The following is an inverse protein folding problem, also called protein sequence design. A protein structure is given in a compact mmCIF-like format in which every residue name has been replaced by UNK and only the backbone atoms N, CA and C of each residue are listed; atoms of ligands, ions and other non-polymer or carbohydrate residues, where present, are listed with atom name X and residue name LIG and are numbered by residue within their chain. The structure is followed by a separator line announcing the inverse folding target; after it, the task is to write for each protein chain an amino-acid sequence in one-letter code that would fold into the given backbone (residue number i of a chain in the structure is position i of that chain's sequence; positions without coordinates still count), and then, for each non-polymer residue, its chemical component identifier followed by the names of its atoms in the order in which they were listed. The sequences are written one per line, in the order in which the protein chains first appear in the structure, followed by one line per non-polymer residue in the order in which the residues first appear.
data_IF_599643602813
#
_entry.id   IF_599643602813
#
_cell.length_a   1.000
_cell.length_b   1.000
_cell.length_c   1.000
_cell.angle_alpha   90.00
_cell.angle_beta   90.00
_cell.angle_gamma   90.00
#
_symmetry.space_group_name_H-M   'P 1'
#
loop_
_entity.id
_entity.type
_entity.pdbx_description
1 polymer ?
#
# COMPACT_ATOMS: atom_id res chain seq x y z
N UNK A 1 16.64 -20.80 -2.61
CA UNK A 1 17.73 -20.02 -3.51
C UNK A 1 16.87 -18.74 -3.97
N UNK A 2 15.82 -19.08 -5.04
CA UNK A 2 14.88 -17.98 -5.43
C UNK A 2 13.67 -17.03 -4.04
N UNK A 3 13.30 -17.80 -3.29
CA UNK A 3 13.01 -16.64 -2.10
C UNK A 3 13.89 -15.41 -1.82
N UNK A 4 15.10 -15.53 -1.70
CA UNK A 4 16.14 -14.42 -1.65
C UNK A 4 16.35 -13.31 -2.57
N UNK A 5 16.34 -13.91 -3.78
CA UNK A 5 16.27 -13.03 -5.14
C UNK A 5 14.47 -12.47 -5.38
N UNK A 6 13.56 -13.35 -4.70
CA UNK A 6 12.65 -12.32 -4.83
C UNK A 6 12.05 -11.25 -3.24
N UNK A 7 13.07 -11.82 -2.96
CA UNK A 7 12.86 -10.30 -1.71
C UNK A 7 13.94 -9.31 -1.97
N UNK A 8 14.94 -9.92 -2.23
CA UNK A 8 15.35 -8.97 -3.00
C UNK A 8 15.04 -7.68 -4.21
N UNK A 9 14.53 -8.32 -5.01
CA UNK A 9 13.87 -8.10 -6.14
C UNK A 9 13.09 -6.57 -5.52
N UNK A 10 11.92 -7.31 -4.94
CA UNK A 10 10.92 -6.53 -4.37
C UNK A 10 10.98 -5.29 -3.59
N UNK A 11 12.45 -5.46 -2.81
CA UNK A 11 13.15 -4.51 -2.32
C UNK A 11 13.21 -3.40 -3.25
N UNK A 12 14.01 -3.86 -4.48
CA UNK A 12 14.43 -2.80 -5.58
C UNK A 12 13.44 -2.31 -6.03
N UNK A 13 12.37 -2.89 -6.25
CA UNK A 13 10.76 -2.47 -6.66
C UNK A 13 10.16 -1.01 -6.08
N UNK A 14 10.33 -1.78 -4.39
CA UNK A 14 10.12 -0.22 -3.73
C UNK A 14 11.03 0.67 -3.70
N UNK A 15 11.92 0.24 -3.31
CA UNK A 15 13.17 1.50 -4.04
C UNK A 15 12.37 2.22 -5.20
N UNK A 16 12.60 1.69 -6.78
CA UNK A 16 12.25 2.22 -7.15
C UNK A 16 10.60 3.43 -7.45
N UNK A 17 10.13 2.34 -6.81
CA UNK A 17 8.79 3.32 -6.25
C UNK A 17 8.90 4.80 -5.81
N UNK A 18 9.52 4.51 -4.51
CA UNK A 18 9.63 5.63 -3.73
C UNK A 18 10.28 7.03 -4.66
N UNK A 19 10.94 6.53 -5.45
CA UNK A 19 11.33 7.56 -7.00
C UNK A 19 10.77 8.15 -7.83
N UNK A 20 9.62 7.60 -8.16
CA UNK A 20 8.77 7.38 -9.34
C UNK A 20 8.22 8.86 -8.92
N UNK A 21 7.88 9.06 -9.86
CA UNK A 21 6.70 10.80 -10.43
C UNK A 21 5.37 10.17 -10.90
N UNK A 22 5.25 9.37 -11.53
CA UNK A 22 4.28 9.10 -12.74
C UNK A 22 3.58 7.93 -11.50
N UNK A 23 2.31 8.76 -10.97
CA UNK A 23 1.82 7.52 -9.83
C UNK A 23 1.08 6.06 -10.75
N UNK A 24 1.07 6.17 -11.60
CA UNK A 24 0.28 4.84 -12.47
C UNK A 24 2.01 3.94 -12.40
N UNK A 25 2.93 3.89 -12.87
CA UNK A 25 4.29 3.73 -12.60
C UNK A 25 4.59 3.31 -11.04
N UNK A 26 4.42 3.82 -10.48
CA UNK A 26 4.43 3.89 -8.81
C UNK A 26 3.68 2.91 -8.15
N UNK A 27 2.72 3.12 -8.55
CA UNK A 27 1.62 1.48 -7.70
C UNK A 27 1.81 0.10 -8.32
N UNK A 28 2.31 0.25 -9.98
CA UNK A 28 2.69 -0.78 -10.72
C UNK A 28 4.19 -1.62 -10.03
N UNK A 29 5.27 -0.63 -9.71
CA UNK A 29 6.56 -1.28 -8.87
C UNK A 29 6.06 -1.73 -7.84
N UNK A 30 5.05 -1.16 -6.74
CA UNK A 30 4.44 -1.28 -5.46
C UNK A 30 3.80 -2.87 -5.72
N UNK A 31 2.77 -3.11 -6.43
CA UNK A 31 2.10 -3.94 -6.75
C UNK A 31 2.60 -5.00 -6.94
N UNK A 32 3.75 -5.18 -8.11
CA UNK A 32 4.57 -6.50 -8.43
C UNK A 32 5.26 -6.41 -7.19
N UNK A 33 6.45 -5.81 -6.69
CA UNK A 33 6.40 -6.35 -4.79
C UNK A 33 5.88 -7.02 -4.28
N UNK A 34 5.11 -5.85 -4.03
CA UNK A 34 4.17 -7.09 -3.01
C UNK A 34 3.67 -8.30 -3.15
N UNK A 35 3.08 -8.43 -4.75
CA UNK A 35 2.91 -9.70 -5.18
C UNK A 35 4.03 -10.93 -5.14
N UNK A 36 5.50 -10.37 -4.81
CA UNK A 36 6.62 -11.19 -5.21
C UNK A 36 6.76 -11.43 -3.74
N UNK A 37 6.32 -10.47 -2.92
CA UNK A 37 6.40 -10.89 -1.57
C UNK A 37 5.47 -11.88 -0.89
N UNK A 38 4.58 -12.14 -1.54
CA UNK A 38 3.24 -12.66 -1.13
C UNK A 38 3.32 -14.13 -1.36
N UNK A 39 3.83 -14.21 -3.00
CA UNK A 39 3.89 -15.42 -3.65
C UNK A 39 5.60 -16.58 -3.24
N UNK A 40 6.19 -15.82 -2.46
CA UNK A 40 7.56 -16.42 -2.13
C UNK A 40 7.27 -17.75 -1.61
N UNK A 41 7.50 -18.63 -1.93
CA UNK A 41 7.58 -20.19 -1.63
C UNK A 41 8.85 -20.73 -0.98
N UNK A 42 9.40 -21.83 -0.15
CA UNK A 42 10.02 -22.21 0.45
C UNK A 42 10.73 -21.06 1.52
N UNK A 43 10.33 -21.05 2.27
CA UNK A 43 10.88 -19.70 2.79
C UNK A 43 10.81 -20.77 4.33
N UNK A 44 12.54 -19.87 4.80
CA UNK A 44 12.86 -20.22 5.98
C UNK A 44 12.21 -19.12 7.12
N UNK A 45 12.40 -19.58 8.53
CA UNK A 45 11.40 -18.77 9.46
C UNK A 45 12.29 -17.31 9.57
N UNK A 46 13.67 -17.20 9.21
CA UNK A 46 14.34 -15.38 8.84
C UNK A 46 13.74 -14.94 7.64
N UNK A 47 13.73 -15.25 7.17
CA UNK A 47 12.88 -15.09 5.25
C UNK A 47 11.27 -14.37 5.61
N UNK A 48 10.58 -15.41 6.20
CA UNK A 48 9.19 -14.44 6.80
C UNK A 48 9.62 -13.44 7.52
N UNK A 49 9.91 -13.90 8.18
CA UNK A 49 10.51 -12.73 9.14
C UNK A 49 11.03 -11.36 8.69
N UNK A 50 11.45 -11.34 7.91
CA UNK A 50 12.14 -10.57 7.22
C UNK A 50 11.06 -9.55 6.00
N UNK A 51 10.26 -10.91 5.38
CA UNK A 51 9.31 -10.21 4.78
C UNK A 51 7.94 -9.34 5.61
N UNK A 52 7.91 -9.44 6.60
CA UNK A 52 6.92 -9.43 7.49
C UNK A 52 7.51 -7.68 7.74
N UNK A 53 8.36 -7.84 7.81
CA UNK A 53 9.40 -6.78 8.19
C UNK A 53 9.47 -5.23 7.10
N UNK A 54 10.04 -6.18 6.08
CA UNK A 54 9.94 -5.03 4.46
C UNK A 54 8.27 -4.40 4.29
N UNK A 55 7.27 -5.37 4.91
CA UNK A 55 5.89 -4.99 3.99
C UNK A 55 5.36 -3.89 5.35
N UNK A 56 5.61 -4.29 6.27
CA UNK A 56 5.27 -2.87 7.77
C UNK A 56 6.06 -2.11 7.42
N UNK A 57 7.35 -2.05 6.95
CA UNK A 57 7.78 -0.74 6.95
C UNK A 57 7.78 0.07 5.62
N UNK A 58 7.34 -0.35 4.77
CA UNK A 58 7.22 0.21 3.66
C UNK A 58 5.60 0.57 3.82
N UNK A 59 4.39 -0.19 4.15
CA UNK A 59 3.38 0.82 5.38
C UNK A 59 2.94 1.85 5.64
N UNK A 60 3.94 1.74 6.37
CA UNK A 60 4.15 2.78 7.55
C UNK A 60 4.69 4.18 6.77
N UNK A 61 5.64 3.73 5.78
CA UNK A 61 5.87 4.70 4.79
C UNK A 61 5.07 5.67 3.90
N UNK A 62 4.72 4.52 2.68
CA UNK A 62 3.61 4.65 2.29
C UNK A 62 2.62 5.74 2.73
N UNK A 63 1.49 5.36 4.09
CA UNK A 63 0.46 5.76 4.40
C UNK A 63 1.04 7.07 4.92
N UNK A 64 1.92 7.47 5.28
CA UNK A 64 2.58 8.99 5.60
C UNK A 64 2.78 9.12 4.73
N UNK A 65 3.14 9.09 3.42
CA UNK A 65 3.13 9.72 2.47
C UNK A 65 1.81 10.28 1.67
N UNK A 66 1.14 9.15 1.72
CA UNK A 66 -0.68 9.11 1.01
C UNK A 66 -1.09 10.46 1.91
N UNK A 67 -1.06 10.36 3.02
CA UNK A 67 -1.98 11.34 4.20
C UNK A 67 -1.61 12.73 3.98
N UNK A 68 -0.49 13.11 3.07
CA UNK A 68 -0.19 14.32 2.88
C UNK A 68 -0.36 14.93 1.43
N UNK A 69 -0.88 13.75 0.44
CA UNK A 69 -1.94 13.79 -0.75
C UNK A 69 -3.28 15.18 -0.68
N UNK A 70 -2.55 16.79 -1.15
CA UNK A 70 -3.47 17.49 -0.64
C UNK A 70 -4.84 17.17 -1.75
N UNK A 71 -4.48 17.18 -3.19
CA UNK A 71 -5.15 16.70 -3.78
C UNK A 71 -4.80 15.71 -4.65
N UNK A 72 -5.75 14.83 -5.54
CA UNK A 72 -5.31 13.85 -6.19
C UNK A 72 -6.62 13.50 -7.47
N UNK A 73 -6.36 13.08 -8.83
CA UNK A 73 -7.72 12.71 -9.22
C UNK A 73 -7.71 11.42 -8.48
N UNK A 74 -9.47 11.10 -9.15
CA UNK A 74 -10.11 9.99 -8.62
C UNK A 74 -9.35 8.91 -8.67
N UNK A 75 -8.76 8.64 -10.03
CA UNK A 75 -8.04 7.19 -10.73
C UNK A 75 -6.90 7.40 -9.82
N UNK A 76 -6.13 7.97 -9.64
CA UNK A 76 -4.67 8.34 -9.01
C UNK A 76 -4.98 7.98 -7.34
N UNK A 77 -6.21 8.40 -6.66
CA UNK A 77 -6.58 8.07 -5.34
C UNK A 77 -6.93 6.72 -5.63
N UNK A 78 -7.41 6.15 -6.60
CA UNK A 78 -8.17 4.57 -6.19
C UNK A 78 -6.77 3.50 -6.79
N UNK A 79 -5.98 3.99 -7.53
CA UNK A 79 -4.72 3.64 -7.73
C UNK A 79 -3.77 2.77 -6.51
N UNK A 80 -3.74 4.06 -5.34
CA UNK A 80 -3.31 3.97 -4.25
C UNK A 80 -4.12 3.34 -3.18
N UNK A 81 -5.71 3.67 -3.19
CA UNK A 81 -6.66 2.67 -2.58
C UNK A 81 -6.15 0.84 -2.76
N UNK A 82 -5.93 0.59 -3.83
CA UNK A 82 -5.84 -0.61 -4.12
C UNK A 82 -4.41 -1.13 -3.21
N UNK A 83 -3.28 -0.59 -3.14
CA UNK A 83 -2.09 -0.20 -2.73
C UNK A 83 -2.65 -0.47 -0.89
N UNK A 84 -3.54 0.61 -0.45
CA UNK A 84 -3.71 0.32 1.01
C UNK A 84 -4.63 -0.79 1.19
N UNK A 85 -5.08 -1.80 0.31
CA UNK A 85 -6.28 -2.94 0.76
C UNK A 85 -4.69 -4.17 0.68
N UNK A 86 -3.76 -4.06 -0.10
CA UNK A 86 -2.89 -5.30 -0.26
C UNK A 86 -2.24 -5.13 0.91
N UNK A 87 -2.28 -4.09 2.04
CA UNK A 87 -1.13 -3.67 2.90
C UNK A 87 -1.76 -3.60 4.01
N UNK A 88 -3.44 -4.12 3.98
CA UNK A 88 -4.14 -3.73 5.05
C UNK A 88 -3.79 -4.42 6.39
N UNK A 89 -3.38 -5.69 6.52
CA UNK A 89 -2.75 -6.32 7.59
C UNK A 89 -1.94 -5.82 8.46
N UNK A 90 -0.74 -4.86 7.84
CA UNK A 90 0.44 -4.33 8.42
C UNK A 90 0.05 -2.70 8.82
N UNK A 91 -1.23 -2.11 7.78
CA UNK A 91 -1.64 -1.27 8.01
C UNK A 91 -2.65 -1.11 9.54
N UNK A 92 -3.54 -2.26 9.80
CA UNK A 92 -4.35 -2.27 10.94
C UNK A 92 -3.28 -2.93 12.13
N UNK A 93 -1.97 -3.54 11.87
CA UNK A 93 -0.78 -3.45 12.87
C UNK A 93 -0.39 -2.28 13.66
N UNK A 94 -0.40 -1.27 12.43
CA UNK A 94 0.31 0.03 12.53
C UNK A 94 -0.50 1.34 13.00
N UNK A 95 -1.63 0.75 12.94
CA UNK A 95 -3.27 2.01 13.46
C UNK A 95 -3.40 1.30 15.37
N UNK A 96 -3.24 0.21 15.24
CA UNK A 96 -3.33 -0.60 16.93
C UNK A 96 -2.28 0.13 17.57
N UNK A 97 -1.09 -0.03 17.42
CA UNK A 97 0.38 0.72 17.63
C UNK A 97 0.58 2.39 17.77
N UNK A 98 0.08 2.70 16.97
CA UNK A 98 0.41 4.09 16.41
C UNK A 98 -1.27 4.65 16.11
N UNK A 99 -1.71 5.64 16.76
CA UNK A 99 -2.95 6.64 16.23
C UNK A 99 -2.19 7.50 15.35
N UNK A 100 -1.73 7.72 15.15
CA UNK A 100 -1.29 8.73 14.04
C UNK A 100 -1.84 8.30 12.55
N UNK A 101 -0.88 6.80 12.51
CA UNK A 101 -1.38 5.32 11.25
C UNK A 101 -2.67 5.60 10.82
N UNK A 102 -3.44 5.51 12.21
CA UNK A 102 -5.03 5.39 11.94
C UNK A 102 -5.53 6.73 11.69
N UNK A 103 -5.22 7.88 12.11
CA UNK A 103 -5.65 8.60 11.53
C UNK A 103 -4.95 9.37 9.80
N UNK A 104 -3.99 8.84 9.59
CA UNK A 104 -3.42 8.85 8.45
C UNK A 104 -4.32 8.09 7.29
N UNK A 105 -4.65 6.64 8.02
CA UNK A 105 -5.65 6.19 6.68
C UNK A 105 -6.49 6.72 6.59
N UNK A 106 -7.22 6.99 7.46
CA UNK A 106 -8.68 7.68 7.62
C UNK A 106 -8.13 9.01 6.83
N UNK A 107 -7.37 10.15 6.81
CA UNK A 107 -6.92 11.38 6.29
C UNK A 107 -7.33 10.73 4.81
N UNK A 108 -6.59 10.14 4.26
CA UNK A 108 -6.64 9.04 2.98
C UNK A 108 -7.77 9.12 2.30
N UNK A 109 -8.48 7.65 2.84
CA UNK A 109 -9.71 7.16 2.46
C UNK A 109 -10.47 8.28 2.65
N UNK A 110 -11.16 9.28 3.28
CA UNK A 110 -11.70 10.50 3.17
C UNK A 110 -11.78 11.41 2.46
N UNK A 111 -10.63 11.81 1.96
CA UNK A 111 -10.53 12.50 0.27
C UNK A 111 -11.41 12.40 -0.83
N UNK A 112 -11.65 10.97 -0.91
CA UNK A 112 -12.90 10.41 -2.05
C UNK A 112 -13.95 10.09 -1.43
N UNK A 113 -14.31 9.45 0.12
CA UNK A 113 -14.92 8.68 0.45
C UNK A 113 -16.28 8.86 0.37
N UNK A 114 -16.42 10.28 0.85
CA UNK A 114 -17.64 10.64 0.61
C UNK A 114 -18.44 11.02 -0.53
N UNK A 115 -17.36 11.71 -1.35
CA UNK A 115 -18.19 11.68 -2.99
C UNK A 115 -18.63 10.19 -3.63
N UNK A 116 -17.55 9.03 -3.68
CA UNK A 116 -17.90 7.61 -3.75
C UNK A 116 -18.76 7.00 -3.32
N UNK A 117 -19.32 7.44 -2.24
CA UNK A 117 -20.27 6.66 -1.02
C UNK A 117 -21.45 7.42 -1.55
N UNK A 118 -21.90 8.64 -1.93
CA UNK A 118 -22.64 9.67 -2.84
C UNK A 118 -23.09 9.27 -4.06
N UNK A 119 -22.32 8.75 -5.01
CA UNK A 119 -22.47 8.12 -5.86
C UNK A 119 -22.91 6.56 -6.20
N UNK A 120 -22.49 5.65 -4.92
CA UNK A 120 -22.92 4.33 -4.95
C UNK A 120 -24.40 4.89 -4.37
N UNK A 121 -24.71 5.11 -3.39
CA UNK A 121 -26.03 5.87 -2.95
C UNK A 121 -27.05 5.89 -4.41
N UNK A 122 -26.83 6.97 -5.36
CA UNK A 122 -26.97 7.05 -6.32
C UNK A 122 -27.71 6.25 -7.55
N UNK A 123 -26.62 5.13 -7.83
CA UNK A 123 -26.70 4.43 -8.63
C UNK A 123 -27.85 2.87 -8.16
N UNK A 124 -27.75 3.11 -6.18
CA UNK A 124 -28.52 1.71 -6.06
C UNK A 124 -29.99 2.34 -5.69
N UNK A 125 -30.43 3.31 -6.07
CA UNK A 125 -31.41 4.02 -6.36
C UNK A 125 -32.43 4.75 -7.40
N UNK A 126 -31.57 4.01 -8.48
CA UNK A 126 -31.74 3.98 -10.02
C UNK A 126 -32.18 2.69 -10.57
#
# INVERSE_FOLDING_TARGET
MAAIQDIAEARSLLERAEHESDPEQECEHIEEALILLETAEDLTPQQEELIANVRLAYAKRFLNRVALLKKSTFEVWNHYLTIVEMLEPEIDALALEDPQMAENRRAFVAMWGPEVEAALERSLKS
#
